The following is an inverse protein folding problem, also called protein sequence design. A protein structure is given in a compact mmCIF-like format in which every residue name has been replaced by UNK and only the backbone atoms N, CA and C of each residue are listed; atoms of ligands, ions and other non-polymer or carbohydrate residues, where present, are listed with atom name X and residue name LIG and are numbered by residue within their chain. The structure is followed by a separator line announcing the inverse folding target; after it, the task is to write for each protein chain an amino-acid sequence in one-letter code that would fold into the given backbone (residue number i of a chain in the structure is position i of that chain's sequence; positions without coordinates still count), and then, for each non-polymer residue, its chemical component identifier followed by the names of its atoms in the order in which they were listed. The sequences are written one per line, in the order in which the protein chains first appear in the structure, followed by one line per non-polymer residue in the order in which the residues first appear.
data_IF_631094263187
#
_entry.id   IF_631094263187
#
_cell.length_a   1.000
_cell.length_b   1.000
_cell.length_c   1.000
_cell.angle_alpha   90.00
_cell.angle_beta   90.00
_cell.angle_gamma   90.00
#
_symmetry.space_group_name_H-M   'P 1'
#
loop_
_entity.id
_entity.type
_entity.pdbx_description
1 polymer ?
#
# COMPACT_ATOMS: atom_id res chain seq x y z
N UNK A 1 13.14 7.84 -4.76
CA UNK A 1 11.89 7.21 -4.96
C UNK A 1 10.66 6.86 -5.40
N UNK A 2 10.50 5.24 -5.19
CA UNK A 2 9.32 5.15 -6.18
C UNK A 2 8.32 3.88 -5.42
N UNK A 3 7.05 3.93 -5.27
CA UNK A 3 5.92 3.30 -5.10
C UNK A 3 5.76 1.80 -5.38
N UNK A 4 7.21 1.61 -5.92
CA UNK A 4 6.61 0.04 -6.84
C UNK A 4 8.01 -0.17 -6.96
N UNK A 5 8.32 -1.32 -7.10
CA UNK A 5 9.55 -1.99 -7.08
C UNK A 5 10.03 -2.18 -8.78
N UNK A 6 8.74 -2.80 -9.91
CA UNK A 6 8.85 -2.54 -11.10
C UNK A 6 9.55 -1.56 -11.73
N UNK A 7 8.90 -0.28 -11.59
CA UNK A 7 9.31 1.30 -11.88
C UNK A 7 11.23 1.33 -11.32
N UNK A 8 11.40 0.82 -10.36
CA UNK A 8 13.09 0.99 -10.10
C UNK A 8 13.95 0.04 -10.94
N UNK A 9 13.37 -0.83 -11.14
CA UNK A 9 14.07 -2.31 -11.85
C UNK A 9 14.50 -2.18 -12.71
N UNK A 10 13.45 -1.62 -13.82
CA UNK A 10 13.58 -0.59 -15.04
C UNK A 10 14.37 0.67 -15.89
N UNK A 11 14.57 1.41 -14.50
CA UNK A 11 15.48 2.23 -14.41
C UNK A 11 16.88 1.31 -14.13
N UNK A 12 17.26 0.25 -13.67
CA UNK A 12 18.55 -0.30 -13.05
C UNK A 12 18.85 -1.16 -14.45
N UNK A 13 18.08 -1.45 -14.92
CA UNK A 13 18.15 -2.51 -16.02
C UNK A 13 18.50 -1.39 -17.23
N UNK A 14 18.06 -0.38 -17.73
CA UNK A 14 18.26 0.99 -18.48
C UNK A 14 19.85 1.19 -17.48
N UNK A 15 20.40 1.31 -16.53
CA UNK A 15 21.38 1.75 -16.26
C UNK A 15 21.53 3.06 -15.83
N UNK A 16 20.34 3.35 -15.16
CA UNK A 16 20.22 5.44 -15.13
C UNK A 16 20.04 5.49 -13.74
N UNK A 17 20.59 4.62 -12.68
CA UNK A 17 20.57 4.33 -11.64
C UNK A 17 22.08 4.75 -11.13
N UNK A 18 22.31 5.45 -10.28
CA UNK A 18 23.70 5.60 -9.50
C UNK A 18 24.25 4.33 -9.08
N UNK A 19 25.15 3.13 -9.16
CA UNK A 19 25.40 1.53 -8.73
C UNK A 19 25.12 1.83 -7.06
N UNK A 20 25.21 1.22 -6.76
CA UNK A 20 25.21 0.63 -5.52
C UNK A 20 24.16 2.09 -4.09
N UNK A 21 23.47 2.56 -4.74
CA UNK A 21 22.43 3.33 -3.92
C UNK A 21 20.68 2.85 -4.29
N UNK A 22 20.56 2.01 -4.81
CA UNK A 22 19.06 1.32 -4.95
C UNK A 22 19.01 0.43 -3.59
N UNK A 23 18.29 0.88 -2.96
CA UNK A 23 17.53 0.06 -1.41
C UNK A 23 16.56 0.56 -1.42
N UNK A 24 16.21 -1.10 -0.69
CA UNK A 24 14.27 -1.12 -0.12
C UNK A 24 14.54 0.23 1.25
N UNK A 25 13.68 1.52 1.13
CA UNK A 25 13.54 2.29 2.02
C UNK A 25 12.97 1.93 2.96
N UNK A 26 11.68 1.88 2.77
CA UNK A 26 10.26 1.21 3.82
C UNK A 26 9.75 0.34 3.48
N UNK A 27 8.41 0.03 4.03
CA UNK A 27 7.85 -1.13 3.52
C UNK A 27 6.37 -0.41 4.10
N UNK A 28 5.14 -1.02 3.93
CA UNK A 28 3.94 -0.43 3.90
C UNK A 28 2.90 -1.98 4.33
N UNK A 29 2.31 -1.70 5.46
CA UNK A 29 0.82 -3.02 5.40
C UNK A 29 -0.67 -2.79 4.19
N UNK A 30 -0.93 -3.67 3.97
CA UNK A 30 -2.39 -3.64 3.28
C UNK A 30 -3.50 -4.07 4.35
N UNK A 31 -4.33 -3.00 4.47
CA UNK A 31 -4.99 -3.43 5.89
C UNK A 31 -7.03 -3.08 4.94
N UNK A 32 -7.37 -3.98 5.33
CA UNK A 32 -8.91 -3.80 5.25
C UNK A 32 -9.41 -2.99 6.85
N UNK A 33 -9.77 -1.71 5.80
CA UNK A 33 -10.61 -0.82 6.26
C UNK A 33 -12.61 -0.48 6.46
N UNK A 34 -13.29 0.32 7.35
CA UNK A 34 -14.70 0.23 7.06
C UNK A 34 -14.95 1.82 7.87
N UNK A 35 -15.82 2.18 7.66
CA UNK A 35 -16.69 3.39 8.07
C UNK A 35 -16.16 3.14 9.99
N UNK A 36 -15.94 4.64 10.48
CA UNK A 36 -15.50 4.26 12.45
C UNK A 36 -16.90 3.98 12.78
N UNK A 37 -17.90 3.72 12.51
CA UNK A 37 -18.97 3.43 13.43
C UNK A 37 -19.36 1.90 12.86
N UNK A 38 -18.73 1.32 11.59
CA UNK A 38 -19.17 0.29 11.02
C UNK A 38 -19.14 -1.62 12.13
N UNK A 39 -20.07 -2.17 11.91
CA UNK A 39 -19.91 -3.15 12.87
C UNK A 39 -18.91 -4.81 12.24
N UNK A 40 -18.77 -3.95 11.05
CA UNK A 40 -17.68 -5.08 10.65
C UNK A 40 -16.36 -5.40 11.36
N UNK A 41 -15.91 -6.74 11.26
CA UNK A 41 -14.75 -6.75 12.98
C UNK A 41 -13.64 -7.60 11.97
N UNK A 42 -13.82 -7.46 10.82
CA UNK A 42 -12.73 -8.73 9.90
C UNK A 42 -12.77 -9.75 8.68
N UNK A 43 -11.88 -10.00 7.96
CA UNK A 43 -12.21 -10.53 6.77
C UNK A 43 -13.04 -11.69 7.01
N UNK A 44 -13.28 -11.99 7.64
CA UNK A 44 -14.48 -13.35 7.91
C UNK A 44 -15.90 -12.39 8.00
N UNK A 45 -16.31 -11.27 7.95
CA UNK A 45 -17.38 -10.42 7.41
C UNK A 45 -17.69 -10.25 6.10
N UNK A 46 -16.20 -10.56 5.36
CA UNK A 46 -16.79 -10.21 3.97
C UNK A 46 -18.19 -10.96 3.26
N UNK A 47 -18.05 -12.11 3.63
CA UNK A 47 -18.61 -13.53 3.07
C UNK A 47 -20.42 -13.05 3.25
N UNK A 48 -20.27 -12.47 4.66
CA UNK A 48 -21.66 -12.43 5.67
C UNK A 48 -22.21 -10.79 4.59
N UNK A 49 -23.74 -10.91 5.15
CA UNK A 49 -24.73 -10.01 4.74
C UNK A 49 -24.29 -8.46 5.18
N UNK A 50 -23.37 -8.40 6.11
CA UNK A 50 -22.67 -7.20 6.72
C UNK A 50 -21.85 -6.06 5.89
N UNK A 51 -21.25 -7.03 4.69
CA UNK A 51 -20.75 -6.34 3.66
C UNK A 51 -21.29 -6.64 2.42
N UNK A 52 -21.63 -5.17 1.75
CA UNK A 52 -22.36 -5.79 0.78
C UNK A 52 -21.56 -5.48 -0.72
N UNK A 53 -20.30 -4.34 -0.54
CA UNK A 53 -19.52 -3.85 -1.54
C UNK A 53 -18.35 -3.23 -0.67
N UNK A 54 -17.21 -3.93 -1.47
CA UNK A 54 -16.03 -4.36 -0.93
C UNK A 54 -15.29 -3.22 -2.23
N UNK A 55 -14.56 -1.79 -1.75
CA UNK A 55 -13.56 -0.89 -2.54
C UNK A 55 -12.37 -1.92 -3.01
N UNK A 56 -11.91 -2.12 -4.29
CA UNK A 56 -10.19 -2.29 -3.76
C UNK A 56 -9.92 -1.52 -5.38
N UNK A 57 -8.73 -0.95 -5.45
CA UNK A 57 -8.14 -0.52 -6.81
C UNK A 57 -8.26 -1.45 -7.77
N UNK A 58 -8.36 -0.69 -8.91
CA UNK A 58 -7.93 -2.39 -10.05
C UNK A 58 -6.77 -2.93 -10.66
N UNK A 59 -6.88 -4.35 -10.16
CA UNK A 59 -5.41 -4.34 -9.72
C UNK A 59 -4.78 -4.45 -10.79
N UNK A 60 -4.92 -4.20 -12.13
CA UNK A 60 -3.70 -4.30 -13.31
C UNK A 60 -3.10 -2.45 -13.51
N UNK A 61 -3.81 -1.91 -12.80
CA UNK A 61 -3.04 -0.63 -12.72
C UNK A 61 -3.13 0.16 -11.21
N UNK A 62 -3.51 -0.10 -10.29
CA UNK A 62 -3.19 0.31 -9.08
C UNK A 62 -2.57 -0.84 -8.07
N UNK A 63 -1.13 -0.36 -7.49
CA UNK A 63 -0.80 -1.24 -7.33
C UNK A 63 -1.58 -1.58 -5.97
N UNK A 64 -2.02 -1.25 -4.45
CA UNK A 64 -2.98 -1.70 -3.70
C UNK A 64 -4.21 -2.84 -4.31
N UNK A 65 -4.69 -2.38 -5.03
CA UNK A 65 -5.54 -3.15 -5.76
C UNK A 65 -4.81 -4.96 -6.30
N UNK A 66 -3.73 -5.00 -6.91
CA UNK A 66 -2.74 -5.80 -7.12
C UNK A 66 -2.80 -6.98 -5.59
N UNK A 67 -2.36 -5.86 -4.91
CA UNK A 67 -1.70 -6.90 -3.61
C UNK A 67 -3.06 -7.32 -3.03
N UNK A 68 -4.42 -6.62 -3.10
CA UNK A 68 -5.70 -7.02 -2.60
C UNK A 68 -5.83 -7.98 -2.77
N UNK A 69 -6.18 -8.36 -4.70
CA UNK A 69 -6.49 -9.30 -5.60
C UNK A 69 -5.66 -10.83 -5.26
N UNK A 70 -3.81 -10.63 -4.77
CA UNK A 70 -3.03 -11.54 -4.19
C UNK A 70 -3.88 -12.04 -2.79
N UNK A 71 -4.34 -11.10 -1.93
CA UNK A 71 -4.98 -11.42 -0.32
C UNK A 71 -6.27 -12.29 -0.69
N UNK A 72 -7.17 -11.78 -1.35
CA UNK A 72 -8.16 -12.32 -1.88
C UNK A 72 -8.14 -13.68 -2.67
N UNK A 73 -7.43 -14.05 -3.69
CA UNK A 73 -7.07 -15.29 -4.16
C UNK A 73 -6.17 -15.94 -2.87
N UNK A 74 -5.14 -15.87 -2.41
CA UNK A 74 -4.53 -16.54 -1.60
C UNK A 74 -5.58 -17.31 -0.01
N UNK A 75 -6.60 -16.43 0.46
CA UNK A 75 -7.34 -16.74 1.07
C UNK A 75 -8.73 -17.23 0.60
N UNK A 76 -8.69 -18.34 -1.11
CA UNK A 76 -10.10 -18.37 -1.45
C UNK A 76 -10.95 -17.48 -1.38
N UNK A 77 -10.82 -16.52 -1.39
CA UNK A 77 -12.23 -15.28 -1.30
C UNK A 77 -12.98 -14.76 -2.62
N UNK A 78 -12.02 -14.73 -3.64
CA UNK A 78 -12.00 -14.02 -5.19
C UNK A 78 -12.85 -14.21 -5.86
N UNK A 79 -13.68 -15.47 -5.71
CA UNK A 79 -14.54 -16.03 -6.31
C UNK A 79 -15.73 -16.40 -5.88
N UNK A 80 -15.80 -15.89 -4.90
CA UNK A 80 -17.25 -15.72 -3.57
C UNK A 80 -17.33 -14.61 -3.31
N UNK A 81 -16.48 -13.24 -3.79
CA UNK A 81 -16.50 -12.14 -3.00
C UNK A 81 -16.86 -11.30 -4.52
N UNK A 82 -16.83 -11.46 -5.75
CA UNK A 82 -16.30 -11.17 -6.71
C UNK A 82 -17.90 -10.13 -7.13
N UNK A 83 -18.70 -10.47 -7.02
CA UNK A 83 -20.20 -9.33 -7.21
C UNK A 83 -20.12 -8.35 -6.25
N UNK A 84 -19.37 -8.34 -5.04
CA UNK A 84 -19.75 -7.56 -3.96
C UNK A 84 -18.07 -6.78 -4.57
N UNK A 85 -17.24 -7.26 -5.33
CA UNK A 85 -16.11 -6.11 -5.51
C UNK A 85 -16.46 -4.89 -6.67
N UNK A 86 -16.16 -3.59 -5.57
CA UNK A 86 -16.01 -2.67 -6.85
C UNK A 86 -14.59 -1.56 -6.97
N UNK A 87 -14.13 -1.06 -8.22
CA UNK A 87 -12.85 -1.20 -8.53
C UNK A 87 -12.98 0.52 -8.52
N UNK A 88 -11.89 1.00 -8.11
CA UNK A 88 -11.77 2.60 -7.79
C UNK A 88 -10.12 2.16 -9.07
N UNK A 89 -10.14 3.38 -9.11
CA UNK A 89 -8.66 4.24 -9.97
C UNK A 89 -8.07 4.32 -9.28
N UNK A 90 -7.88 4.50 -7.85
CA UNK A 90 -6.62 4.56 -7.05
C UNK A 90 -6.80 4.36 -5.50
N UNK A 91 -6.33 4.49 -4.60
CA UNK A 91 -6.17 4.25 -3.04
C UNK A 91 -7.19 5.33 -2.52
N UNK A 92 -7.28 6.36 -2.78
CA UNK A 92 -7.48 7.97 -2.30
C UNK A 92 -9.45 7.56 -3.23
N UNK A 93 -9.10 7.14 -3.69
CA UNK A 93 -11.23 6.26 -4.59
C UNK A 93 -11.61 5.18 -3.09
N UNK A 94 -10.88 4.56 -3.35
CA UNK A 94 -11.46 3.49 -2.23
C UNK A 94 -11.34 3.84 -0.81
N UNK A 95 -11.01 5.20 0.05
CA UNK A 95 -10.83 5.98 0.85
C UNK A 95 -11.64 6.47 1.10
N UNK A 96 -12.13 7.21 0.04
CA UNK A 96 -12.97 8.28 -0.53
C UNK A 96 -14.53 7.71 -0.22
N UNK A 97 -14.85 6.10 -0.99
CA UNK A 97 -15.89 5.46 -1.15
C UNK A 97 -16.50 4.73 0.73
N UNK A 98 -15.28 4.48 0.94
CA UNK A 98 -15.60 3.88 2.54
C UNK A 98 -15.91 5.33 3.70
N UNK A 99 -15.40 6.40 3.46
CA UNK A 99 -15.70 7.25 3.88
C UNK A 99 -17.05 8.19 4.21
N UNK A 100 -17.45 7.93 2.56
CA UNK A 100 -18.79 8.27 2.36
C UNK A 100 -20.01 7.21 2.37
N UNK A 101 -19.62 6.17 3.01
CA UNK A 101 -20.29 4.77 3.16
C UNK A 101 -21.14 4.49 1.10
N UNK A 102 -20.60 4.76 0.32
CA UNK A 102 -20.70 3.96 -0.79
C UNK A 102 -20.06 2.52 -1.10
N UNK A 103 -18.87 2.32 -0.26
CA UNK A 103 -18.60 0.73 -0.03
C UNK A 103 -18.53 0.28 1.83
N UNK A 104 -19.15 -0.39 1.97
CA UNK A 104 -18.93 -0.97 3.54
C UNK A 104 -17.64 -1.18 3.91
N UNK A 105 -16.45 -1.75 3.11
CA UNK A 105 -14.88 -1.81 3.18
C UNK A 105 -14.27 -1.88 2.67
N UNK A 106 -12.66 -1.64 2.44
CA UNK A 106 -11.50 -1.26 1.18
C UNK A 106 -10.76 -1.77 1.68
N UNK A 107 -9.75 -1.94 0.35
CA UNK A 107 -7.95 -2.11 0.83
C UNK A 107 -7.54 -0.99 0.57
N UNK A 108 -6.58 -0.64 1.33
CA UNK A 108 -5.35 0.65 1.69
C UNK A 108 -4.35 0.12 2.45
N UNK A 109 -3.32 1.17 2.27
CA UNK A 109 -2.38 1.08 2.88
C UNK A 109 -2.54 2.18 3.81
N UNK A 110 -1.82 0.84 5.03
CA UNK A 110 -1.64 1.51 6.26
C UNK A 110 -1.42 3.23 6.90
N UNK A 111 -0.62 3.26 5.89
CA UNK A 111 -0.03 4.91 5.56
C UNK A 111 -1.37 5.76 5.44
N UNK A 112 -2.81 5.26 4.59
CA UNK A 112 -3.35 5.51 4.32
C UNK A 112 -4.52 6.26 4.73
N UNK A 113 -4.48 5.62 6.42
CA UNK A 113 -5.62 5.55 7.57
C UNK A 113 -4.60 6.36 8.39
N UNK A 114 -3.94 7.28 8.82
CA UNK A 114 -3.14 7.79 9.77
C UNK A 114 -3.62 9.39 9.67
N UNK A 115 -4.01 9.67 10.93
CA UNK A 115 -5.03 10.91 11.21
C UNK A 115 -6.18 11.24 10.10
N UNK A 116 -6.86 9.58 10.04
CA UNK A 116 -8.18 9.53 9.53
C UNK A 116 -9.36 9.57 10.23
N UNK A 117 -10.04 9.73 11.05
CA UNK A 117 -11.10 10.05 11.94
C UNK A 117 -12.45 9.22 11.55
N UNK A 118 -12.57 9.22 10.42
CA UNK A 118 -13.32 8.51 9.79
C UNK A 118 -13.93 7.31 9.19
N UNK A 119 -12.76 6.42 9.53
CA UNK A 119 -12.78 5.16 9.04
C UNK A 119 -11.42 4.46 10.12
N UNK A 120 -11.92 3.35 10.16
CA UNK A 120 -11.16 2.48 11.47
C UNK A 120 -10.57 0.79 10.61
N UNK A 121 -9.03 0.59 11.12
CA UNK A 121 -8.63 -0.49 10.47
C UNK A 121 -8.86 -1.89 11.09
N UNK A 122 -10.17 -2.16 10.08
CA UNK A 122 -11.05 -3.72 10.84
C UNK A 122 -9.85 -4.66 11.09
N UNK A 123 -8.80 -5.11 9.60
CA UNK A 123 -8.02 -6.06 10.04
C UNK A 123 -6.55 -5.42 9.16
N UNK A 124 -5.27 -6.37 9.20
CA UNK A 124 -4.18 -5.92 8.59
C UNK A 124 -3.92 -7.61 8.05
N UNK A 125 -3.93 -7.76 6.63
CA UNK A 125 -3.56 -8.37 5.93
C UNK A 125 -2.34 -9.06 6.57
N UNK A 126 -2.10 -10.69 6.84
CA UNK A 126 -1.02 -11.65 6.70
C UNK A 126 0.18 -11.46 5.65
N UNK A 127 1.48 -11.20 5.49
CA UNK A 127 2.04 -10.36 4.62
C UNK A 127 2.17 -11.60 3.96
N UNK A 128 2.13 -12.86 4.37
CA UNK A 128 2.16 -14.22 3.56
C UNK A 128 1.12 -14.40 2.42
N UNK A 129 -0.22 -13.95 2.47
CA UNK A 129 -0.64 -13.42 1.58
C UNK A 129 -0.68 -12.74 0.56
N UNK A 130 -0.21 -11.73 0.33
CA UNK A 130 0.69 -10.99 -1.01
C UNK A 130 1.80 -10.98 -0.98
N UNK A 131 2.58 -10.41 -1.85
CA UNK A 131 4.00 -9.76 -2.28
C UNK A 131 4.03 -8.64 -1.61
N UNK A 132 5.19 -8.27 -1.03
CA UNK A 132 6.05 -7.54 -0.17
C UNK A 132 5.67 -6.43 -0.57
N UNK A 133 5.44 -5.57 0.50
CA UNK A 133 4.82 -3.97 -0.38
C UNK A 133 6.34 -3.31 0.23
N UNK A 134 7.50 -3.13 -0.95
CA UNK A 134 8.14 -2.11 -0.58
C UNK A 134 8.41 -1.11 -1.25
N UNK A 135 9.11 0.05 -0.93
CA UNK A 135 9.10 1.51 -2.03
C UNK A 135 10.99 1.49 -1.52
N UNK A 136 11.39 1.14 -2.73
CA UNK A 136 12.95 1.34 -3.14
C UNK A 136 13.14 3.29 -2.96
N UNK A 137 14.21 3.17 -3.39
CA UNK A 137 14.99 4.91 -3.41
C UNK A 137 16.33 4.38 -4.26
N UNK A 138 16.77 5.19 -4.62
CA UNK A 138 18.22 5.05 -5.58
C UNK A 138 18.38 6.48 -6.06
N UNK A 139 19.77 7.05 -6.42
CA UNK A 139 20.41 8.12 -7.37
C UNK A 139 19.85 7.70 -8.35
N UNK A 140 19.32 8.72 -8.87
CA UNK A 140 19.78 9.14 -10.78
C UNK A 140 20.79 9.55 -11.30
N UNK A 141 21.27 8.89 -12.12
CA UNK A 141 22.68 9.08 -12.88
C UNK A 141 22.82 10.50 -13.56
N UNK A 142 21.75 11.08 -13.93
CA UNK A 142 21.35 12.13 -14.69
C UNK A 142 21.52 13.42 -13.97
N UNK A 143 21.49 13.00 -12.41
CA UNK A 143 21.66 14.37 -11.15
C UNK A 143 22.73 14.96 -11.65
N UNK A 144 22.02 16.76 -11.77
CA UNK A 144 23.55 17.64 -11.35
C UNK A 144 24.18 17.38 -10.25
N UNK A 145 23.35 16.96 -9.17
CA UNK A 145 23.68 16.64 -6.88
C UNK A 145 23.98 15.61 -6.60
N UNK A 146 24.83 14.41 -7.76
CA UNK A 146 24.60 13.46 -7.10
C UNK A 146 25.30 13.44 -5.39
N UNK A 147 25.98 13.91 -5.35
CA UNK A 147 26.71 14.03 -4.20
C UNK A 147 25.92 14.23 -2.90
N UNK A 148 24.90 15.45 -3.00
CA UNK A 148 24.19 15.94 -2.57
C UNK A 148 22.52 14.58 -2.96
N UNK A 149 22.31 14.45 -3.23
CA UNK A 149 21.76 13.66 -3.64
C UNK A 149 21.74 11.67 -2.72
N UNK A 150 22.72 11.55 -2.36
CA UNK A 150 23.57 10.40 -1.54
C UNK A 150 23.68 11.06 -0.69
N UNK A 151 24.08 11.86 0.07
CA UNK A 151 23.46 12.38 1.87
C UNK A 151 21.60 12.55 2.01
N UNK A 152 20.95 12.40 1.22
CA UNK A 152 19.61 12.65 1.34
C UNK A 152 19.33 11.42 1.36
N UNK A 153 19.92 10.36 0.18
CA UNK A 153 19.51 8.86 0.90
C UNK A 153 19.96 8.61 2.05
N UNK A 154 20.87 8.91 2.60
CA UNK A 154 21.48 8.29 3.58
C UNK A 154 20.95 8.75 4.86
N UNK A 155 20.11 10.32 4.71
CA UNK A 155 19.45 10.79 5.91
C UNK A 155 18.06 9.60 6.03
N UNK A 156 18.10 9.41 4.89
CA UNK A 156 16.13 8.30 4.46
C UNK A 156 16.47 7.43 5.08
N UNK A 157 17.88 6.97 5.33
CA UNK A 157 18.00 5.85 5.86
C UNK A 157 18.05 5.24 6.60
N UNK A 158 18.88 6.39 7.81
CA UNK A 158 19.27 6.89 8.81
C UNK A 158 18.12 6.91 10.11
N UNK A 159 18.54 6.66 11.14
CA UNK A 159 17.24 6.61 11.93
C UNK A 159 16.10 7.70 12.20
N UNK A 160 16.69 8.68 12.82
CA UNK A 160 16.02 10.24 12.07
C UNK A 160 15.04 10.10 10.90
N UNK A 161 15.77 9.76 9.94
CA UNK A 161 14.62 9.47 8.50
C UNK A 161 13.53 8.37 9.23
N UNK A 162 13.92 7.62 9.18
CA UNK A 162 13.14 6.29 9.53
C UNK A 162 12.05 6.21 10.05
N UNK A 163 11.77 7.48 11.70
CA UNK A 163 11.23 7.99 13.06
C UNK A 163 10.21 8.79 11.80
N UNK A 164 10.34 9.28 11.06
CA UNK A 164 9.68 10.22 10.21
C UNK A 164 8.80 9.58 9.28
N UNK A 165 9.34 8.12 8.83
CA UNK A 165 8.35 7.67 8.22
C UNK A 165 7.23 6.37 8.74
N UNK A 166 8.06 6.38 10.27
CA UNK A 166 7.10 5.65 11.05
C UNK A 166 5.70 6.39 11.67
N UNK A 167 5.93 8.00 12.09
CA UNK A 167 5.03 8.55 12.13
C UNK A 167 3.63 8.53 11.09
N UNK A 168 4.25 8.31 9.80
CA UNK A 168 3.37 8.36 8.58
C UNK A 168 2.95 7.28 8.48
N UNK A 169 2.79 6.15 9.33
CA UNK A 169 2.45 4.20 8.97
C UNK A 169 3.03 3.41 8.03
N UNK A 170 4.62 4.43 7.77
CA UNK A 170 4.99 3.25 6.84
C UNK A 170 6.21 2.25 8.08
N UNK A 171 6.28 1.36 7.56
CA UNK A 171 7.49 0.48 8.65
C UNK A 171 9.21 0.43 7.91
N UNK A 172 10.01 0.33 8.93
CA UNK A 172 11.62 0.44 8.43
C UNK A 172 11.41 -1.05 7.97
N UNK A 173 12.35 -1.44 6.51
CA UNK A 173 13.00 -2.65 6.27
C UNK A 173 13.97 -3.23 7.12
N UNK A 174 13.69 -3.91 7.21
CA UNK A 174 14.68 -4.99 8.38
C UNK A 174 15.99 -5.58 7.19
#
# INVERSE_FOLDING_TARGET
MSAGQKQMKALDEEKLLVSDTMKDLVKNDLVLISSADSSVSGMKDLTTDKVKKIAVGEAESVPAGKYADEVLTNLNLKDKLKDKLVFAKDVKEVLAWVQSGNADVGFVYFSDTVNNDKIKVVEKTDEKTHSPITYPVSVIKASKNVDAAKKFEEFLLSESGQKIFEEFGYKKVE
#
